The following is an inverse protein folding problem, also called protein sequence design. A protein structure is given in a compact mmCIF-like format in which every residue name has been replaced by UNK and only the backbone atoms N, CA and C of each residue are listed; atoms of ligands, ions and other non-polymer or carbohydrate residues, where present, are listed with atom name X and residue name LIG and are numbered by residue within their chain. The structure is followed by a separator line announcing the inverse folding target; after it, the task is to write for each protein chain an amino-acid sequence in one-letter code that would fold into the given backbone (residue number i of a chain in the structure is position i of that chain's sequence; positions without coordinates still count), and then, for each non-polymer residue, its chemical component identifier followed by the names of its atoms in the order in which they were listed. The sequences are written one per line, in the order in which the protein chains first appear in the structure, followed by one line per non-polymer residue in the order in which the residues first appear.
data_IF_147625851525
#
_entry.id   IF_147625851525
#
_cell.length_a   1.000
_cell.length_b   1.000
_cell.length_c   1.000
_cell.angle_alpha   90.00
_cell.angle_beta   90.00
_cell.angle_gamma   90.00
#
_symmetry.space_group_name_H-M   'P 1'
#
loop_
_entity.id
_entity.type
_entity.pdbx_description
1 polymer ?
#
# COMPACT_ATOMS: atom_id res chain seq x y z
N UNK A 1 -9.01 6.65 -2.56
CA UNK A 1 -7.83 6.16 -2.42
C UNK A 1 -7.59 5.32 -3.75
N UNK A 2 -8.10 4.54 -4.10
CA UNK A 2 -7.27 4.15 -5.12
C UNK A 2 -7.40 4.56 -6.17
N UNK A 3 -8.77 5.49 -6.52
CA UNK A 3 -8.82 6.23 -7.68
C UNK A 3 -7.29 7.44 -7.51
N UNK A 4 -6.82 7.97 -6.43
CA UNK A 4 -6.37 9.19 -6.38
C UNK A 4 -4.90 8.05 -6.45
N UNK A 5 -4.15 7.21 -6.34
CA UNK A 5 -2.99 5.46 -6.51
C UNK A 5 -3.32 6.07 -8.29
N UNK A 6 -4.38 5.32 -8.88
CA UNK A 6 -4.61 5.47 -10.56
C UNK A 6 -4.31 6.79 -11.22
N UNK A 7 -4.65 7.53 -10.34
CA UNK A 7 -4.58 9.29 -10.85
C UNK A 7 -3.27 9.87 -11.30
N UNK A 8 -2.53 9.70 -10.04
CA UNK A 8 -0.85 9.70 -9.69
C UNK A 8 -0.69 9.00 -8.56
N UNK A 9 -0.14 8.19 -9.50
CA UNK A 9 0.52 7.07 -8.72
C UNK A 9 2.18 7.69 -7.96
N UNK A 10 2.53 8.26 -8.71
CA UNK A 10 4.20 9.10 -8.56
C UNK A 10 4.14 9.95 -7.30
N UNK A 11 2.66 10.71 -7.19
CA UNK A 11 2.86 11.23 -5.71
C UNK A 11 2.93 10.62 -4.29
N UNK A 12 3.25 9.37 -4.34
CA UNK A 12 3.28 8.30 -3.06
C UNK A 12 4.51 7.96 -2.63
N UNK A 13 5.18 8.19 -1.97
CA UNK A 13 6.52 8.02 -1.67
C UNK A 13 6.87 6.85 -1.62
N UNK A 14 8.12 6.35 -2.13
CA UNK A 14 8.71 5.19 -2.45
C UNK A 14 8.60 4.56 -0.65
N UNK A 15 9.06 3.56 -0.44
CA UNK A 15 9.21 3.17 1.04
C UNK A 15 9.97 2.01 0.98
N UNK A 16 10.24 1.51 0.17
CA UNK A 16 11.20 0.11 0.03
C UNK A 16 11.45 -0.09 -1.61
N UNK A 17 12.74 0.20 -2.38
CA UNK A 17 12.78 0.26 -3.45
C UNK A 17 11.56 1.05 -4.97
N UNK A 18 11.05 0.25 -5.47
CA UNK A 18 10.12 0.93 -6.11
C UNK A 18 8.83 0.88 -5.72
N UNK A 19 8.42 0.27 -4.34
CA UNK A 19 7.17 -0.19 -3.55
C UNK A 19 7.04 1.39 -2.77
N UNK A 20 5.61 1.84 -3.15
CA UNK A 20 4.98 2.80 -2.60
C UNK A 20 3.92 2.74 -1.70
N UNK A 21 3.80 3.48 -0.73
CA UNK A 21 2.99 3.46 0.71
C UNK A 21 1.57 4.65 0.63
N UNK A 22 0.32 4.22 0.36
CA UNK A 22 -0.49 5.07 0.30
C UNK A 22 -1.53 4.79 1.97
N UNK A 23 -1.57 5.73 2.11
CA UNK A 23 -2.04 5.92 3.74
C UNK A 23 -3.62 6.26 3.72
N UNK A 24 -4.58 5.23 4.12
CA UNK A 24 -5.81 5.72 4.44
C UNK A 24 -6.12 6.18 5.88
N UNK A 25 -6.84 7.31 5.87
CA UNK A 25 -7.08 8.70 6.91
C UNK A 25 -8.10 7.69 7.79
N UNK A 26 -9.12 7.16 7.35
CA UNK A 26 -10.22 6.56 7.96
C UNK A 26 -9.65 5.23 9.11
N UNK A 27 -8.86 4.50 8.55
CA UNK A 27 -8.32 3.30 9.70
C UNK A 27 -6.86 3.27 8.73
N UNK A 28 -6.38 3.08 9.38
CA UNK A 28 -4.55 3.61 9.47
C UNK A 28 -4.04 2.51 8.79
N UNK A 29 -4.72 1.68 7.56
CA UNK A 29 -3.76 1.03 6.58
C UNK A 29 -2.91 1.87 5.52
N UNK A 30 -2.19 0.94 5.13
CA UNK A 30 -1.07 1.30 4.48
C UNK A 30 -1.09 0.32 3.20
N UNK A 31 -1.34 0.73 1.75
CA UNK A 31 -1.43 0.26 0.51
C UNK A 31 -0.10 0.43 -0.13
N UNK A 32 0.30 -1.06 -0.09
CA UNK A 32 1.97 -0.76 -0.64
C UNK A 32 1.37 -1.31 -2.21
N UNK A 33 1.88 -0.83 -3.10
CA UNK A 33 2.00 -0.90 -4.38
C UNK A 33 2.98 -0.35 -5.02
N UNK A 34 3.37 -0.83 -6.24
CA UNK A 34 4.39 -0.43 -7.43
C UNK A 34 3.35 -0.30 -8.48
N UNK A 35 4.10 0.47 -9.37
CA UNK A 35 3.98 0.84 -11.01
C UNK A 35 4.70 0.06 -11.49
N UNK A 36 4.21 -0.87 -12.76
CA UNK A 36 4.92 -1.43 -13.77
C UNK A 36 4.45 -0.83 -15.21
N UNK A 37 5.37 0.01 -15.74
CA UNK A 37 4.50 0.49 -16.83
C UNK A 37 3.15 1.00 -17.22
N UNK A 38 2.30 0.79 -18.05
CA UNK A 38 1.02 1.19 -17.28
C UNK A 38 -0.06 0.46 -16.26
N UNK A 39 0.30 -0.60 -15.50
CA UNK A 39 -0.45 -0.65 -14.50
C UNK A 39 0.41 -0.44 -12.77
N UNK A 40 -0.83 -0.99 -12.21
CA UNK A 40 -0.47 -0.57 -10.99
C UNK A 40 -0.56 -2.09 -9.85
N UNK A 41 0.39 -2.88 -9.31
CA UNK A 41 0.63 -4.07 -8.68
C UNK A 41 -0.05 -3.56 -7.05
N UNK A 42 -0.80 -4.00 -6.79
CA UNK A 42 -1.04 -4.01 -5.24
C UNK A 42 -0.49 -4.72 -4.47
N UNK A 43 0.83 -4.52 -3.76
CA UNK A 43 1.63 -6.03 -3.10
C UNK A 43 1.23 -6.46 -1.71
N UNK A 44 0.44 -5.41 -0.93
CA UNK A 44 -0.27 -5.25 -0.03
C UNK A 44 -0.83 -4.39 0.85
N UNK A 45 -1.96 -4.78 1.15
CA UNK A 45 -3.19 -3.72 2.55
C UNK A 45 -2.48 -3.93 3.98
N UNK A 46 -1.75 -3.41 4.56
CA UNK A 46 -1.60 -3.13 6.11
C UNK A 46 -2.08 -2.76 6.99
N UNK A 47 -3.13 -2.96 8.01
CA UNK A 47 -3.22 -2.09 9.29
C UNK A 47 -2.36 -1.63 9.94
N UNK A 48 -2.07 -0.54 9.62
CA UNK A 48 -0.92 0.28 10.69
C UNK A 48 -1.10 -0.17 12.43
N UNK A 49 -2.05 0.06 13.05
CA UNK A 49 -2.52 -0.34 14.94
C UNK A 49 -2.26 -1.76 14.76
N UNK A 50 -2.37 -2.56 14.08
CA UNK A 50 -2.61 -4.46 14.20
C UNK A 50 -0.95 -4.89 14.33
N UNK A 51 -0.67 -5.49 15.60
CA UNK A 51 0.58 -6.21 16.00
C UNK A 51 1.09 -6.92 14.69
N UNK A 52 2.06 -6.94 14.21
CA UNK A 52 2.83 -7.37 13.37
C UNK A 52 2.58 -9.09 13.02
N UNK A 53 2.45 -9.33 14.66
CA UNK A 53 2.42 -11.03 14.79
C UNK A 53 1.33 -11.53 14.19
N UNK A 54 -0.02 -11.24 13.74
CA UNK A 54 -1.39 -12.32 13.67
C UNK A 54 -1.45 -12.48 11.91
N UNK A 55 -0.66 -12.11 11.23
CA UNK A 55 -0.34 -12.84 9.76
C UNK A 55 -0.26 -14.41 9.88
N UNK A 56 0.77 -14.50 10.84
CA UNK A 56 1.10 -15.91 10.83
C UNK A 56 0.24 -17.18 11.56
N UNK A 57 -1.03 -16.85 11.98
CA UNK A 57 -2.13 -17.66 12.49
C UNK A 57 -3.50 -17.44 11.43
N UNK A 58 -2.65 -17.58 9.44
CA UNK A 58 -4.11 -18.21 8.96
C UNK A 58 -3.66 -18.97 7.93
N UNK A 59 -3.55 -19.57 7.94
CA UNK A 59 -3.58 -21.14 6.98
C UNK A 59 -4.95 -21.52 6.66
#
# INVERSE_FOLDING_TARGET
MIERIASNPLAFPAVYGETRRAVVRRFPYGIYFRVLGDEIIVTGVIHGRRHPRRWQSRS
#
